data_IF_594895827459
#
_entry.id   IF_594895827459
#
_cell.length_a   1.000
_cell.length_b   1.000
_cell.length_c   1.000
_cell.angle_alpha   90.00
_cell.angle_beta   90.00
_cell.angle_gamma   90.00
#
_symmetry.space_group_name_H-M   'P 1'
#
loop_
_entity.id
_entity.type
_entity.pdbx_description
1 polymer ?
#
# COMPACT_ATOMS: atom_id res chain seq x y z
N UNK A 1 31.94 -1.00 49.63
CA UNK A 1 31.78 -1.24 48.59
C UNK A 1 30.99 -0.98 47.36
N UNK A 2 31.83 -0.64 46.40
CA UNK A 2 31.00 -0.22 45.37
C UNK A 2 30.54 -0.57 44.54
N UNK A 3 29.07 -0.24 44.16
CA UNK A 3 28.44 -0.86 43.03
C UNK A 3 27.79 0.13 42.23
N UNK A 4 28.80 0.64 40.94
CA UNK A 4 28.00 0.94 39.82
C UNK A 4 26.98 0.49 39.38
N UNK A 5 25.58 0.06 38.64
CA UNK A 5 26.06 0.15 37.07
C UNK A 5 24.50 0.86 36.58
N UNK A 6 24.43 1.63 35.72
CA UNK A 6 23.86 2.20 34.67
C UNK A 6 22.46 2.70 34.58
N UNK A 7 22.17 3.79 34.70
CA UNK A 7 20.85 4.94 33.80
C UNK A 7 20.97 3.58 32.61
N UNK A 8 19.27 3.58 32.84
CA UNK A 8 18.64 2.51 31.54
C UNK A 8 18.02 4.04 31.10
N UNK A 9 18.79 4.56 29.63
CA UNK A 9 18.08 5.41 28.87
C UNK A 9 16.72 4.73 28.68
N UNK A 10 15.85 5.96 28.89
CA UNK A 10 14.15 5.93 28.25
C UNK A 10 14.38 6.00 26.93
N UNK A 11 14.02 5.21 25.98
CA UNK A 11 13.97 5.58 24.88
C UNK A 11 12.52 5.35 23.90
N UNK A 12 11.65 6.57 24.50
CA UNK A 12 10.32 6.56 23.98
C UNK A 12 10.35 6.84 22.32
N UNK A 13 10.38 5.71 22.39
CA UNK A 13 10.07 5.61 20.01
C UNK A 13 8.48 6.01 20.41
N UNK A 14 8.32 7.37 20.26
CA UNK A 14 7.45 8.14 19.65
C UNK A 14 7.14 7.43 18.21
N UNK A 15 5.99 6.91 18.02
CA UNK A 15 5.43 7.27 16.45
C UNK A 15 4.20 8.06 16.94
N UNK A 16 5.13 9.21 16.46
CA UNK A 16 4.14 10.59 15.98
C UNK A 16 3.72 10.06 14.66
N UNK A 17 2.33 10.36 14.32
CA UNK A 17 1.33 10.81 13.31
C UNK A 17 2.13 11.69 12.40
N UNK A 18 2.14 11.86 10.75
CA UNK A 18 2.07 12.40 9.83
C UNK A 18 1.53 14.15 10.70
N UNK A 19 2.28 15.01 10.03
CA UNK A 19 2.85 15.20 8.37
C UNK A 19 4.05 15.89 8.31
N UNK A 20 4.75 15.42 7.49
CA UNK A 20 5.37 15.79 6.61
C UNK A 20 4.96 16.80 5.13
N UNK A 21 4.60 18.35 5.47
CA UNK A 21 4.98 19.18 4.12
C UNK A 21 6.57 19.13 4.08
N UNK A 22 7.45 18.00 2.64
CA UNK A 22 8.28 18.29 2.76
C UNK A 22 8.21 19.25 1.28
N UNK A 23 9.17 20.44 1.01
CA UNK A 23 9.82 20.97 -0.02
C UNK A 23 10.62 20.15 -0.98
N UNK A 24 10.14 19.99 -2.15
CA UNK A 24 10.67 19.26 -3.07
C UNK A 24 12.21 19.82 -3.66
N UNK A 25 13.01 18.88 -3.01
CA UNK A 25 14.57 19.40 -3.73
C UNK A 25 15.49 18.50 -3.38
N UNK A 26 15.52 17.63 -2.29
CA UNK A 26 16.86 17.11 -1.89
C UNK A 26 16.60 15.79 -1.42
N UNK A 27 15.45 14.92 -1.36
CA UNK A 27 15.25 13.62 -0.76
C UNK A 27 14.82 12.74 -1.70
N UNK A 28 15.26 12.15 -3.20
CA UNK A 28 14.93 11.30 -4.07
C UNK A 28 16.09 10.24 -3.71
N UNK A 29 16.77 10.04 -3.54
CA UNK A 29 18.37 9.11 -3.66
C UNK A 29 17.53 8.42 -2.34
N UNK A 30 17.68 8.86 -1.10
CA UNK A 30 16.94 8.19 0.46
C UNK A 30 15.77 7.89 0.37
N UNK A 31 15.29 8.47 -0.74
CA UNK A 31 14.07 7.81 -0.83
C UNK A 31 13.62 6.48 -1.83
N UNK A 32 13.89 6.79 -2.82
CA UNK A 32 14.44 5.46 -3.72
C UNK A 32 15.04 4.35 -3.05
N UNK A 33 15.62 4.66 -1.97
CA UNK A 33 16.74 3.77 -1.14
C UNK A 33 15.77 2.99 -0.17
N UNK A 34 14.81 3.92 0.01
CA UNK A 34 13.52 3.18 1.39
C UNK A 34 12.47 2.76 0.60
N UNK A 35 12.30 2.59 -0.68
CA UNK A 35 10.99 2.24 -1.57
C UNK A 35 12.01 0.51 -1.87
N UNK A 36 13.14 0.83 -2.40
CA UNK A 36 13.78 -0.28 -2.59
C UNK A 36 13.90 -1.25 -1.66
N UNK A 37 14.21 -1.30 -0.33
CA UNK A 37 14.77 -1.61 0.64
C UNK A 37 13.21 -2.23 1.15
N UNK A 38 12.51 -0.95 1.17
CA UNK A 38 10.78 -1.95 1.12
C UNK A 38 10.76 -2.80 0.38
N UNK A 39 10.75 -3.04 -1.11
CA UNK A 39 10.84 -3.52 -1.75
C UNK A 39 11.42 -5.32 -1.63
N UNK A 40 12.42 -5.29 -1.35
CA UNK A 40 13.17 -6.38 -1.25
C UNK A 40 12.50 -7.09 0.58
N UNK A 41 12.52 -6.17 1.26
CA UNK A 41 11.99 -7.09 2.71
C UNK A 41 10.81 -8.08 1.82
N UNK A 42 9.53 -7.08 1.66
CA UNK A 42 8.18 -7.67 0.60
C UNK A 42 8.68 -8.80 -0.07
N UNK A 43 9.59 -8.87 -0.84
CA UNK A 43 10.22 -10.10 -1.68
C UNK A 43 10.67 -11.59 -1.01
N UNK A 44 10.99 -10.69 0.19
CA UNK A 44 11.43 -12.14 1.01
C UNK A 44 10.27 -12.23 1.79
N UNK A 45 9.22 -11.66 2.23
CA UNK A 45 7.95 -12.16 2.91
C UNK A 45 7.33 -12.87 1.56
N UNK A 46 7.58 -12.99 0.69
CA UNK A 46 6.64 -13.48 -0.56
C UNK A 46 7.44 -15.56 -0.68
N UNK A 47 8.99 -15.11 -0.23
CA UNK A 47 9.42 -16.22 -0.79
C UNK A 47 9.51 -16.95 0.72
N UNK A 48 9.34 -16.33 1.84
CA UNK A 48 8.89 -16.91 2.71
C UNK A 48 7.97 -17.43 3.09
N UNK A 49 6.50 -17.37 2.42
CA UNK A 49 5.39 -18.06 1.78
C UNK A 49 5.42 -19.14 1.17
N UNK A 50 6.33 -18.51 0.04
CA UNK A 50 6.62 -19.60 -0.65
C UNK A 50 7.03 -20.96 -0.48
N UNK A 51 7.81 -21.16 0.60
CA UNK A 51 8.36 -21.86 1.50
C UNK A 51 7.68 -22.53 2.45
N UNK A 52 6.90 -21.94 2.78
CA UNK A 52 6.04 -22.36 4.13
C UNK A 52 4.79 -23.33 3.28
N UNK A 53 4.57 -22.55 2.34
CA UNK A 53 3.68 -23.50 1.32
C UNK A 53 4.02 -25.19 0.47
N UNK A 54 5.41 -25.09 0.28
CA UNK A 54 6.02 -26.02 -0.31
C UNK A 54 6.10 -27.30 0.98
N UNK A 55 6.55 -26.90 2.20
CA UNK A 55 6.79 -27.62 2.98
C UNK A 55 6.08 -28.26 3.89
N UNK A 56 4.31 -27.41 3.42
CA UNK A 56 3.38 -27.70 4.20
C UNK A 56 2.05 -27.81 3.36
N UNK A 57 2.11 -28.57 2.64
CA UNK A 57 1.30 -28.30 1.48
C UNK A 57 -0.31 -28.93 1.43
N UNK A 58 -0.45 -29.39 3.05
CA UNK A 58 -1.72 -30.06 3.33
C UNK A 58 -2.39 -28.94 4.20
N UNK A 59 -1.53 -27.75 4.58
CA UNK A 59 -1.95 -26.57 5.08
C UNK A 59 -3.18 -25.59 4.49
N UNK A 60 -3.77 -25.21 4.90
CA UNK A 60 -5.35 -24.26 4.92
C UNK A 60 -4.90 -22.93 4.81
N UNK A 61 -5.06 -21.91 4.64
CA UNK A 61 -4.30 -20.92 4.75
C UNK A 61 -4.44 -20.14 5.44
N UNK A 62 -5.69 -20.41 6.51
CA UNK A 62 -5.46 -19.99 8.21
C UNK A 62 -4.43 -20.92 8.48
N UNK A 63 -4.30 -21.94 8.88
CA UNK A 63 -2.87 -22.49 8.98
C UNK A 63 -1.65 -21.70 8.93
N UNK A 64 -1.42 -21.53 7.70
CA UNK A 64 -0.92 -20.87 7.04
C UNK A 64 -0.22 -19.38 7.90
N UNK A 65 -1.51 -18.87 7.91
CA UNK A 65 -1.39 -17.67 8.17
C UNK A 65 -0.90 -17.45 10.18
N UNK A 66 -1.42 -18.57 10.46
CA UNK A 66 -1.42 -18.89 12.09
C UNK A 66 0.25 -18.93 12.03
N UNK A 67 0.65 -20.21 11.69
CA UNK A 67 2.30 -20.42 11.14
C UNK A 67 3.46 -19.37 11.01
N UNK A 68 2.59 -18.32 10.18
CA UNK A 68 3.80 -16.74 9.80
C UNK A 68 3.51 -16.05 10.72
N UNK A 69 2.47 -15.93 11.94
CA UNK A 69 2.04 -15.04 12.59
C UNK A 69 2.82 -15.96 13.84
N UNK A 70 3.15 -16.79 14.31
CA UNK A 70 3.93 -17.62 15.54
C UNK A 70 5.32 -17.60 14.91
N UNK A 71 5.71 -17.74 13.87
CA UNK A 71 7.43 -17.45 13.36
C UNK A 71 7.70 -15.95 13.67
N UNK A 72 6.60 -15.11 13.06
CA UNK A 72 7.36 -13.98 13.43
C UNK A 72 7.42 -12.72 15.02
N UNK A 73 7.29 -13.35 15.90
CA UNK A 73 7.56 -13.48 16.96
C UNK A 73 9.31 -13.07 17.51
N UNK A 74 9.88 -14.07 16.25
CA UNK A 74 11.14 -14.02 16.79
C UNK A 74 11.95 -13.48 15.65
N UNK A 75 11.79 -13.03 14.40
CA UNK A 75 12.67 -12.61 13.52
C UNK A 75 12.70 -11.47 13.33
N UNK A 76 13.86 -10.83 11.97
CA UNK A 76 14.03 -9.49 11.44
C UNK A 76 12.94 -8.30 11.01
N UNK A 77 13.40 -7.67 12.15
CA UNK A 77 12.10 -6.22 12.37
C UNK A 77 11.41 -5.84 10.78
N UNK A 78 11.74 -5.81 9.84
CA UNK A 78 11.36 -5.21 8.55
C UNK A 78 10.16 -6.15 8.31
N UNK A 79 10.47 -7.18 7.71
CA UNK A 79 9.45 -8.31 6.85
C UNK A 79 8.26 -8.18 7.90
N UNK A 80 8.10 -8.26 9.51
CA UNK A 80 7.27 -8.68 10.36
C UNK A 80 6.82 -6.76 9.94
N UNK A 81 7.45 -5.73 10.12
CA UNK A 81 6.47 -4.47 10.06
C UNK A 81 5.57 -4.36 8.84
N UNK A 82 6.24 -5.28 7.80
CA UNK A 82 5.20 -5.39 6.84
C UNK A 82 4.36 -6.50 6.75
N UNK A 83 4.10 -7.51 7.11
CA UNK A 83 3.37 -8.49 7.64
C UNK A 83 2.28 -7.78 8.72
N UNK A 84 2.85 -7.11 9.29
CA UNK A 84 1.90 -6.60 10.54
C UNK A 84 1.09 -5.18 9.94
N UNK A 85 1.54 -4.78 8.67
CA UNK A 85 0.58 -3.36 8.04
C UNK A 85 -0.21 -3.92 7.16
N UNK A 86 0.05 -5.59 7.06
CA UNK A 86 -1.78 -5.66 6.29
C UNK A 86 -2.30 -6.12 7.12
N UNK A 87 -4.10 -5.65 6.18
CA UNK A 87 -5.12 -6.35 6.80
C UNK A 87 -4.99 -7.92 7.03
N UNK A 88 -6.25 -8.35 7.77
CA UNK A 88 -6.59 -9.75 8.00
C UNK A 88 -6.58 -10.61 6.34
N UNK A 89 -7.25 -9.66 5.36
CA UNK A 89 -8.07 -10.10 3.69
C UNK A 89 -6.57 -9.76 3.08
N UNK A 90 -5.56 -8.83 3.15
CA UNK A 90 -4.52 -9.02 2.19
C UNK A 90 -3.81 -10.00 2.71
N UNK A 91 -3.27 -10.12 4.04
CA UNK A 91 -2.46 -11.36 4.28
C UNK A 91 -3.01 -12.70 4.15
N UNK A 92 -4.33 -12.90 3.95
CA UNK A 92 -4.89 -14.59 3.19
C UNK A 92 -4.33 -13.84 1.48
N UNK A 93 -5.15 -12.96 0.81
CA UNK A 93 -4.45 -12.47 -0.74
C UNK A 93 -3.02 -13.06 -0.34
N UNK A 94 -1.97 -12.57 0.00
CA UNK A 94 -0.66 -12.76 0.00
C UNK A 94 -0.13 -14.17 -0.14
N UNK A 95 -1.09 -14.65 0.89
CA UNK A 95 -0.37 -16.53 0.71
C UNK A 95 -1.58 -16.96 0.02
N UNK A 96 -2.47 -16.89 -0.45
CA UNK A 96 -3.19 -17.17 -2.31
C UNK A 96 -2.59 -17.27 -3.16
N UNK A 97 -2.20 -15.92 -3.51
CA UNK A 97 -2.01 -15.34 -4.44
C UNK A 97 -0.30 -14.66 -4.18
N UNK A 98 0.95 -15.05 -3.87
CA UNK A 98 1.86 -14.63 -3.51
C UNK A 98 2.38 -13.74 -4.67
N UNK A 99 2.56 -14.72 -6.05
CA UNK A 99 2.94 -13.58 -7.25
C UNK A 99 2.37 -12.57 -7.40
N UNK A 100 0.98 -12.41 -7.09
CA UNK A 100 0.22 -11.62 -7.75
C UNK A 100 0.53 -10.17 -6.70
N UNK A 101 0.98 -10.43 -5.02
CA UNK A 101 1.17 -9.76 -3.98
C UNK A 101 2.58 -8.94 -4.54
N UNK A 102 3.28 -9.36 -5.15
CA UNK A 102 4.31 -8.83 -5.71
C UNK A 102 4.37 -7.62 -6.78
N UNK A 103 3.50 -7.91 -7.56
CA UNK A 103 2.34 -7.08 -8.49
C UNK A 103 1.84 -6.24 -8.11
N UNK A 104 1.13 -6.22 -7.18
CA UNK A 104 0.52 -5.55 -5.86
C UNK A 104 1.15 -4.30 -5.37
N UNK A 105 2.58 -4.85 -4.87
CA UNK A 105 3.88 -3.97 -3.81
C UNK A 105 4.35 -3.23 -5.36
N UNK A 106 4.18 -3.59 -6.46
CA UNK A 106 4.87 -2.61 -7.41
C UNK A 106 4.08 -1.75 -7.94
N UNK A 107 2.79 -1.95 -7.82
CA UNK A 107 1.60 -1.34 -8.93
C UNK A 107 1.43 0.00 -7.58
N UNK A 108 1.70 -0.17 -5.84
CA UNK A 108 1.94 0.73 -4.87
C UNK A 108 2.79 1.93 -5.41
N UNK A 109 4.23 1.18 -5.74
CA UNK A 109 5.34 2.09 -5.86
C UNK A 109 5.08 2.77 -7.07
N UNK A 110 4.48 2.83 -8.36
CA UNK A 110 4.49 3.30 -9.38
C UNK A 110 3.54 4.24 -9.08
N UNK A 111 2.13 4.04 -8.26
CA UNK A 111 0.83 5.27 -7.88
C UNK A 111 2.19 6.37 -6.80
N UNK A 112 2.63 5.83 -6.19
CA UNK A 112 2.71 6.55 -5.14
C UNK A 112 3.61 7.79 -6.08
N UNK A 113 4.73 7.30 -6.99
CA UNK A 113 5.74 8.08 -7.53
C UNK A 113 5.06 8.49 -8.75
N UNK A 114 3.90 8.67 -9.26
CA UNK A 114 3.17 9.42 -10.14
C UNK A 114 2.45 10.16 -9.44
N UNK A 115 2.06 9.92 -8.38
CA UNK A 115 1.53 11.17 -7.69
C UNK A 115 2.13 12.05 -7.40
N UNK A 116 3.22 11.65 -6.67
CA UNK A 116 3.97 13.02 -6.84
C UNK A 116 5.09 13.59 -7.40
N UNK A 117 5.29 12.80 -8.36
CA UNK A 117 5.62 13.59 -9.67
C UNK A 117 4.59 14.64 -10.27
N UNK A 118 2.90 14.46 -10.36
CA UNK A 118 2.29 14.91 -10.78
C UNK A 118 1.81 16.52 -10.09
N UNK A 119 1.22 15.86 -8.50
CA UNK A 119 1.14 16.64 -7.90
C UNK A 119 2.18 18.06 -6.80
N UNK A 120 2.92 17.18 -7.11
CA UNK A 120 4.45 17.23 -5.37
C UNK A 120 4.05 17.04 -4.46
N UNK A 121 3.15 16.36 -4.11
CA UNK A 121 2.75 16.12 -2.57
C UNK A 121 1.40 14.70 -2.69
N UNK A 122 1.64 13.97 -2.01
CA UNK A 122 0.51 12.67 -1.89
C UNK A 122 -0.01 13.19 -0.56
N UNK A 123 -1.32 13.48 -0.96
CA UNK A 123 -2.53 13.85 -0.06
C UNK A 123 -3.19 12.68 0.97
N UNK A 124 -4.36 12.75 1.48
CA UNK A 124 -5.55 12.05 2.36
C UNK A 124 -6.69 13.26 1.97
N UNK A 125 -7.57 12.28 1.30
CA UNK A 125 -8.83 12.75 1.19
C UNK A 125 -9.17 13.99 0.06
N UNK A 126 -7.87 13.86 -0.89
CA UNK A 126 -7.70 15.12 -1.61
C UNK A 126 -7.34 14.65 -3.06
N UNK A 127 -7.37 15.61 -4.19
CA UNK A 127 -7.51 15.28 -5.58
C UNK A 127 -6.11 14.44 -5.68
N UNK A 128 -5.26 14.36 -4.87
CA UNK A 128 -4.26 13.91 -5.23
C UNK A 128 -4.04 12.53 -4.74
N UNK A 129 -4.91 12.06 -3.85
CA UNK A 129 -5.40 11.07 -3.26
C UNK A 129 -6.49 10.29 -4.29
N UNK A 130 -7.14 10.71 -4.76
CA UNK A 130 -8.06 10.24 -5.64
C UNK A 130 -7.12 9.67 -7.27
N UNK A 131 -6.34 10.57 -7.38
CA UNK A 131 -5.05 10.05 -8.41
C UNK A 131 -4.33 8.25 -8.30
N UNK A 132 -3.95 8.53 -6.90
CA UNK A 132 -3.12 7.24 -5.88
C UNK A 132 -3.77 6.59 -6.38
N UNK A 133 -4.99 6.40 -5.65
CA UNK A 133 -6.25 5.32 -6.12
C UNK A 133 -6.71 4.81 -7.40
N UNK A 134 -6.63 5.91 -8.15
CA UNK A 134 -6.96 5.35 -9.73
C UNK A 134 -5.85 4.74 -10.68
N UNK A 135 -4.29 5.43 -10.17
CA UNK A 135 -3.61 4.87 -11.17
C UNK A 135 -3.09 3.31 -10.35
N UNK A 136 -3.17 3.17 -9.14
CA UNK A 136 -2.94 2.07 -8.22
C UNK A 136 -3.97 0.86 -9.26
N UNK A 137 -4.97 1.07 -9.33
CA UNK A 137 -6.05 0.32 -9.54
C UNK A 137 -5.41 -0.21 -11.16
N UNK A 138 -5.60 1.15 -11.64
CA UNK A 138 -5.32 0.85 -13.50
C UNK A 138 -4.09 -0.09 -13.63
N UNK A 139 -2.85 0.47 -12.89
CA UNK A 139 -1.59 -0.45 -12.92
C UNK A 139 -1.33 -2.21 -12.50
N UNK A 140 -2.34 -2.50 -11.16
CA UNK A 140 -2.96 -3.61 -10.94
C UNK A 140 -3.56 -4.33 -11.71
N UNK A 141 -4.64 -3.63 -12.73
CA UNK A 141 -5.92 -4.30 -13.64
C UNK A 141 -4.71 -4.68 -14.80
N UNK A 142 -3.66 -3.81 -15.04
CA UNK A 142 -2.59 -4.07 -16.60
C UNK A 142 -1.86 -5.30 -15.65
N UNK A 143 -1.20 -4.90 -14.88
CA UNK A 143 -0.50 -6.51 -14.16
C UNK A 143 -1.44 -7.90 -13.66
N UNK A 144 -2.26 -7.88 -12.99
CA UNK A 144 -2.83 -9.15 -12.56
C UNK A 144 -4.69 -9.38 -12.94
N UNK A 145 -4.68 -8.37 -13.80
CA UNK A 145 -6.41 -8.31 -14.13
C UNK A 145 -7.33 -7.85 -13.66
N UNK A 146 -8.27 -7.62 -13.93
CA UNK A 146 -9.10 -6.52 -13.42
C UNK A 146 -9.81 -7.29 -12.00
N UNK A 147 -9.89 -8.63 -11.98
CA UNK A 147 -11.15 -9.46 -10.62
C UNK A 147 -9.65 -9.33 -9.72
N UNK A 148 -8.11 -9.63 -10.03
CA UNK A 148 -7.40 -9.83 -8.84
C UNK A 148 -7.38 -8.51 -8.46
N UNK A 149 -6.95 -7.37 -9.17
CA UNK A 149 -6.48 -5.79 -8.85
C UNK A 149 -8.47 -5.47 -7.73
N UNK A 150 -9.45 -5.96 -8.15
CA UNK A 150 -10.46 -5.57 -7.28
C UNK A 150 -10.54 -6.48 -5.73
N UNK A 151 -9.79 -7.61 -5.92
CA UNK A 151 -9.59 -8.14 -4.69
C UNK A 151 -8.92 -7.71 -3.75
N UNK A 152 -7.71 -7.59 -4.40
CA UNK A 152 -6.47 -6.70 -3.50
C UNK A 152 -6.66 -5.35 -2.98
N UNK A 153 -7.48 -4.44 -3.70
CA UNK A 153 -8.14 -3.18 -3.34
C UNK A 153 -9.09 -2.88 -2.64
N UNK A 154 -10.28 -4.63 -2.14
CA UNK A 154 -11.06 -4.43 -1.17
C UNK A 154 -10.15 -4.64 -0.71
N UNK A 155 -9.42 -5.36 -0.17
CA UNK A 155 -8.85 -6.72 0.87
C UNK A 155 -8.19 -4.90 1.70
N UNK A 156 -7.57 -4.12 1.03
CA UNK A 156 -6.48 -2.80 1.24
C UNK A 156 -7.65 -1.67 2.14
N UNK A 157 -9.15 -1.97 1.52
CA UNK A 157 -10.37 -0.92 2.46
C UNK A 157 -10.88 -1.45 3.34
N UNK A 158 -10.20 -2.81 4.01
CA UNK A 158 -10.73 -3.74 4.85
C UNK A 158 -10.37 -3.37 6.72
N UNK A 159 -10.42 -1.60 6.45
CA UNK A 159 -9.56 -1.61 7.81
C UNK A 159 -10.64 -0.78 8.57
N UNK A 160 -10.13 -0.69 9.99
CA UNK A 160 -10.91 -0.15 10.75
C UNK A 160 -11.61 1.31 10.73
N UNK A 161 -13.23 1.21 10.31
CA UNK A 161 -13.88 2.87 9.74
C UNK A 161 -14.16 3.32 11.02
N UNK A 162 -13.65 3.03 12.20
CA UNK A 162 -14.15 3.89 13.47
C UNK A 162 -13.56 5.21 13.36
N UNK A 163 -14.21 6.39 14.19
CA UNK A 163 -13.79 7.90 13.87
C UNK A 163 -13.44 8.91 12.44
N UNK A 164 -12.80 9.55 12.90
CA UNK A 164 -12.23 10.18 11.77
C UNK A 164 -10.92 10.31 11.36
N UNK A 165 -10.40 10.80 9.96
CA UNK A 165 -9.18 11.00 9.83
C UNK A 165 -8.01 12.21 10.13
N UNK A 166 -7.37 12.06 9.63
CA UNK A 166 -6.26 13.55 10.29
C UNK A 166 -7.35 14.66 9.54
N UNK A 167 -7.28 14.78 8.62
CA UNK A 167 -8.32 15.90 7.63
C UNK A 167 -9.45 16.11 8.51
N UNK A 168 -10.22 15.71 9.57
CA UNK A 168 -11.46 15.92 10.17
C UNK A 168 -12.55 14.83 9.24
N UNK A 169 -12.45 13.97 8.22
CA UNK A 169 -13.76 13.66 7.73
C UNK A 169 -13.50 12.39 8.45
N UNK A 170 -15.08 11.61 8.37
CA UNK A 170 -15.16 10.35 8.70
C UNK A 170 -14.31 8.93 8.40
N UNK A 171 -13.99 8.03 8.80
CA UNK A 171 -13.38 7.08 7.94
C UNK A 171 -13.64 6.71 6.97
N UNK A 172 -15.06 6.29 7.18
CA UNK A 172 -16.38 5.73 6.45
C UNK A 172 -15.86 6.27 5.27
N UNK A 173 -15.85 7.57 4.94
CA UNK A 173 -15.85 8.71 4.18
C UNK A 173 -14.74 8.81 2.72
N UNK A 174 -13.81 8.43 3.81
CA UNK A 174 -12.74 7.77 3.41
C UNK A 174 -12.74 6.45 2.23
N UNK A 175 -13.07 5.55 2.76
CA UNK A 175 -12.86 4.45 2.66
C UNK A 175 -13.99 4.14 1.12
N UNK A 176 -15.23 5.04 1.23
CA UNK A 176 -16.23 4.95 0.33
C UNK A 176 -15.47 6.08 -0.84
N UNK A 177 -14.90 6.75 -0.87
CA UNK A 177 -14.14 7.36 -1.81
C UNK A 177 -12.92 6.63 -2.59
N UNK A 178 -12.44 6.11 -1.57
CA UNK A 178 -11.33 5.07 -2.55
C UNK A 178 -11.59 4.00 -2.62
N UNK A 179 -13.02 3.35 -2.81
CA UNK A 179 -13.61 2.03 -3.32
C UNK A 179 -13.99 2.82 -4.60
N UNK A 180 -14.79 3.87 -4.63
CA UNK A 180 -15.28 4.00 -5.93
C UNK A 180 -13.60 4.43 -6.75
N UNK A 181 -13.04 5.11 -6.53
CA UNK A 181 -11.65 6.06 -7.22
C UNK A 181 -11.06 4.27 -7.41
N UNK A 182 -10.88 3.21 -6.65
CA UNK A 182 -10.65 2.15 -6.93
C UNK A 182 -11.11 1.58 -8.44
N UNK A 183 -12.50 1.59 -8.27
CA UNK A 183 -13.46 1.02 -9.17
C UNK A 183 -12.78 1.76 -10.48
N UNK A 184 -13.25 3.18 -10.74
CA UNK A 184 -12.65 3.82 -11.97
C UNK A 184 -11.22 3.75 -12.36
N UNK A 185 -10.51 3.46 -11.33
CA UNK A 185 -9.21 3.11 -12.21
C UNK A 185 -9.19 1.98 -12.65
N UNK A 186 -9.75 0.83 -12.12
CA UNK A 186 -10.05 -0.18 -12.69
C UNK A 186 -10.27 -0.28 -14.14
N UNK A 187 -11.55 0.24 -14.57
CA UNK A 187 -12.37 0.66 -15.37
C UNK A 187 -11.47 1.44 -16.66
N UNK A 188 -10.26 2.00 -16.27
CA UNK A 188 -9.44 3.06 -16.98
C UNK A 188 -8.09 2.50 -16.98
N UNK A 189 -7.74 1.13 -16.17
CA UNK A 189 -6.65 0.07 -17.10
C UNK A 189 -7.22 -0.79 -17.56
N UNK A 190 -8.35 -1.49 -17.82
CA UNK A 190 -9.08 -2.70 -18.90
C UNK A 190 -8.95 -1.87 -20.21
N UNK A 191 -9.10 -0.75 -20.20
CA UNK A 191 -9.31 0.09 -21.67
C UNK A 191 -8.19 0.37 -21.85
N UNK A 192 -7.00 0.54 -21.19
CA UNK A 192 -5.66 1.45 -21.54
C UNK A 192 -4.60 0.39 -21.36
N UNK A 193 -4.69 -1.17 -21.50
CA UNK A 193 -3.99 -2.23 -21.18
C UNK A 193 -2.05 -2.24 -21.89
N UNK A 194 -2.23 -1.60 -22.81
CA UNK A 194 -1.29 -1.13 -23.93
C UNK A 194 -0.45 0.09 -23.10
N UNK A 195 -0.89 0.91 -22.44
CA UNK A 195 -0.26 2.17 -22.10
C UNK A 195 0.63 1.96 -20.97
N UNK A 196 2.04 2.53 -21.38
CA UNK A 196 3.02 2.43 -20.07
C UNK A 196 3.01 3.52 -18.98
N UNK A 197 3.16 3.18 -18.05
CA UNK A 197 3.37 3.72 -16.42
C UNK A 197 3.29 5.00 -16.59
N UNK A 198 3.70 5.94 -17.39
CA UNK A 198 3.43 7.48 -18.02
C UNK A 198 2.48 8.14 -18.45
N UNK A 199 1.85 6.92 -19.74
CA UNK A 199 0.65 7.05 -20.36
C UNK A 199 -0.47 6.78 -19.35
N UNK A 200 -0.62 6.05 -18.77
CA UNK A 200 -1.40 5.59 -17.59
C UNK A 200 -1.86 6.93 -16.72
N UNK A 201 -0.79 7.33 -16.21
CA UNK A 201 -0.27 8.57 -15.34
C UNK A 201 -1.07 9.89 -16.04
N UNK A 202 -0.76 9.92 -17.28
CA UNK A 202 -1.29 11.25 -18.15
C UNK A 202 -2.96 11.21 -18.27
N UNK A 203 -3.37 9.77 -18.35
CA UNK A 203 -4.89 9.53 -18.98
C UNK A 203 -5.56 9.92 -17.52
N UNK A 204 -5.36 9.32 -16.60
CA UNK A 204 -6.34 9.36 -15.09
C UNK A 204 -6.03 10.97 -14.97
N UNK A 205 -4.40 11.59 -14.98
CA UNK A 205 -4.59 12.96 -14.67
C UNK A 205 -5.41 13.81 -15.06
N UNK A 206 -5.76 13.45 -16.65
CA UNK A 206 -6.43 13.70 -17.49
C UNK A 206 -7.84 14.25 -17.42
N UNK A 207 -8.41 12.69 -16.90
CA UNK A 207 -9.56 12.54 -16.65
C UNK A 207 -9.69 13.11 -14.94
N UNK A 208 -8.99 13.38 -14.23
CA UNK A 208 -9.11 14.02 -12.88
C UNK A 208 -9.37 15.70 -13.06
N UNK A 209 -8.99 15.98 -14.08
CA UNK A 209 -9.00 17.31 -14.20
C UNK A 209 -10.38 17.61 -15.37
N UNK A 210 -11.06 16.58 -15.64
CA UNK A 210 -11.66 16.69 -16.46
C UNK A 210 -13.62 17.63 -15.89
N UNK A 211 -14.19 17.63 -16.81
CA UNK A 211 -15.46 18.93 -16.33
C UNK A 211 -16.64 17.53 -15.68
N UNK A 212 -16.47 16.16 -16.57
CA UNK A 212 -17.37 14.82 -16.30
C UNK A 212 -16.51 14.38 -15.79
N UNK A 213 -15.25 14.75 -14.55
CA UNK A 213 -14.28 13.45 -14.03
C UNK A 213 -15.80 12.41 -13.23
N UNK A 214 -15.19 10.90 -13.25
CA UNK A 214 -15.96 10.13 -12.06
C UNK A 214 -15.34 10.38 -11.00
N UNK A 215 -13.44 10.36 -10.70
CA UNK A 215 -13.01 10.76 -9.18
C UNK A 215 -13.86 11.67 -8.43
N UNK A 216 -13.83 11.31 -7.20
CA UNK A 216 -14.52 11.87 -6.17
C UNK A 216 -12.88 12.22 -4.92
N UNK A 217 -13.27 13.32 -4.42
CA UNK A 217 -12.50 13.30 -3.35
C UNK A 217 -13.68 13.99 -1.99
N UNK A 218 -12.91 14.50 -1.36
CA UNK A 218 -13.53 14.83 0.28
C UNK A 218 -13.29 16.20 0.27
N UNK A 219 -11.94 16.85 0.00
CA UNK A 219 -11.64 18.28 -0.10
C UNK A 219 -10.39 18.57 -1.00
N UNK A 220 -10.53 19.99 -1.34
CA UNK A 220 -9.09 20.40 -2.06
C UNK A 220 -8.08 20.25 -1.48
#
# INVERSE_FOLDING_TARGET
MKKLFKVFSLMLVVIMAFPFSVMASENDQQRSDLIGAEERDFEKLIAEIQNIKATHPDYSEEMLMSFLEANHQDVERGIIDIWNALTDSEKKLCIRYPFDALKVNKAKNIATSQTEAKFGTNGLGNRSDAFRHGIWNAEMTVLIGKERAELFATAHEDKDVTGTESDGYPKTAHRDMDLHNNEVGREIGEKNKEASESEMADIIYQEIYSATTSFIWLHE
#
